data_IF_667925403402
#
_entry.id   IF_667925403402
#
_cell.length_a   1.000
_cell.length_b   1.000
_cell.length_c   1.000
_cell.angle_alpha   90.00
_cell.angle_beta   90.00
_cell.angle_gamma   90.00
#
_symmetry.space_group_name_H-M   'P 1'
#
loop_
_entity.id
_entity.type
_entity.pdbx_description
1 polymer ?
#
# COMPACT_ATOMS: atom_id res chain seq x y z
N UNK A 1 1.17 13.76 11.57
CA UNK A 1 1.75 13.21 10.75
C UNK A 1 2.28 13.58 9.52
N UNK A 2 3.45 12.69 8.76
CA UNK A 2 4.47 12.88 7.71
C UNK A 2 4.14 11.77 6.86
N UNK A 3 3.88 11.99 5.72
CA UNK A 3 3.71 10.45 4.72
C UNK A 3 4.63 10.45 3.77
N UNK A 4 5.31 9.45 3.66
CA UNK A 4 6.66 8.66 2.49
C UNK A 4 5.75 7.53 1.93
N UNK A 5 6.28 7.24 0.44
CA UNK A 5 6.27 6.21 -0.55
C UNK A 5 7.48 6.07 -0.05
N UNK A 6 7.99 4.61 0.37
CA UNK A 6 9.29 4.03 0.37
C UNK A 6 9.66 2.43 -0.20
N UNK A 7 9.95 1.91 -1.43
CA UNK A 7 10.15 0.89 -1.88
C UNK A 7 11.07 -0.15 -1.06
N UNK A 8 11.13 -1.51 -1.19
CA UNK A 8 11.75 -2.22 -0.59
C UNK A 8 12.29 -3.23 -1.35
N UNK A 9 13.25 -3.19 -2.02
CA UNK A 9 13.60 -4.33 -2.92
C UNK A 9 15.38 -5.11 -1.39
N UNK A 10 15.17 -5.55 -1.44
CA UNK A 10 16.33 -6.51 -0.37
C UNK A 10 17.51 -6.15 -0.83
N UNK A 11 17.43 -6.16 -2.39
CA UNK A 11 18.73 -6.08 -2.96
C UNK A 11 19.50 -4.27 -2.93
N UNK A 12 18.84 -3.86 -2.67
CA UNK A 12 19.31 -2.24 -2.27
C UNK A 12 20.10 -2.12 -1.07
N UNK A 13 20.04 -3.53 -0.34
CA UNK A 13 21.05 -3.51 1.17
C UNK A 13 22.41 -3.96 0.19
N UNK A 14 24.02 -3.27 0.91
CA UNK A 14 24.75 -4.09 0.39
C UNK A 14 24.80 -4.98 0.46
N UNK A 15 24.85 -5.33 1.67
CA UNK A 15 24.99 -6.90 1.89
C UNK A 15 24.42 -8.40 1.28
N UNK A 16 22.99 -7.62 0.53
CA UNK A 16 22.65 -8.59 -0.52
C UNK A 16 23.09 -8.53 -1.68
N UNK A 17 23.28 -7.20 -2.18
CA UNK A 17 23.16 -6.61 -3.52
C UNK A 17 24.70 -6.95 -3.93
N UNK A 18 25.58 -6.55 -3.00
CA UNK A 18 26.86 -7.71 -3.54
C UNK A 18 27.64 -6.49 -4.58
N UNK A 19 27.08 -5.09 -4.82
CA UNK A 19 27.51 -4.52 -5.95
C UNK A 19 26.50 -4.27 -6.83
N UNK A 20 25.61 -4.43 -6.75
CA UNK A 20 24.03 -4.17 -7.95
C UNK A 20 23.26 -3.22 -7.01
N UNK A 21 23.55 -3.47 -6.40
CA UNK A 21 22.83 -2.06 -5.25
C UNK A 21 22.96 -0.80 -5.61
N UNK A 22 24.33 -0.91 -6.24
CA UNK A 22 25.00 0.67 -6.95
C UNK A 22 23.86 1.21 -8.65
N UNK A 23 23.31 -0.29 -9.06
CA UNK A 23 21.95 0.53 -9.97
C UNK A 23 20.54 1.18 -9.19
N UNK A 24 20.59 0.65 -8.35
CA UNK A 24 19.84 1.74 -7.27
C UNK A 24 20.76 2.78 -6.22
N UNK A 25 21.78 3.74 -6.96
CA UNK A 25 22.12 4.59 -6.00
C UNK A 25 21.48 5.82 -6.16
N UNK A 26 20.31 6.25 -7.21
CA UNK A 26 19.23 7.31 -6.52
C UNK A 26 18.11 6.72 -5.61
N UNK A 27 18.00 5.73 -5.96
CA UNK A 27 17.06 4.96 -4.88
C UNK A 27 17.67 5.01 -2.83
N UNK A 28 18.48 4.81 -3.11
CA UNK A 28 19.53 4.73 -1.68
C UNK A 28 19.83 5.87 -1.56
N UNK A 29 20.08 7.25 -2.07
CA UNK A 29 19.95 8.38 -1.65
C UNK A 29 18.53 9.03 -1.36
N UNK A 30 17.42 8.41 -1.93
CA UNK A 30 16.26 9.14 -1.35
C UNK A 30 16.00 8.56 -0.78
N UNK A 31 16.31 6.98 0.06
CA UNK A 31 15.79 6.30 1.21
C UNK A 31 16.57 7.26 2.43
N UNK A 32 17.98 7.51 2.51
CA UNK A 32 18.29 8.23 3.13
C UNK A 32 18.35 9.61 3.69
N UNK A 33 17.84 10.34 2.46
CA UNK A 33 17.38 11.75 2.91
C UNK A 33 15.95 11.81 3.47
N UNK A 34 15.28 10.56 3.34
CA UNK A 34 14.13 10.56 3.68
C UNK A 34 14.09 9.70 5.72
N UNK A 35 15.47 8.88 5.64
CA UNK A 35 15.62 8.75 7.20
C UNK A 35 16.17 10.20 8.30
N UNK A 36 17.32 10.42 7.16
CA UNK A 36 17.45 11.90 7.82
C UNK A 36 16.54 12.79 8.29
N UNK A 37 15.43 13.28 6.72
CA UNK A 37 14.22 14.01 7.57
C UNK A 37 13.74 13.04 9.09
N UNK A 38 12.94 12.04 8.78
CA UNK A 38 12.54 11.25 10.19
C UNK A 38 13.29 11.50 11.64
N UNK A 39 14.93 11.48 11.04
CA UNK A 39 15.82 11.79 12.17
C UNK A 39 15.02 12.89 13.07
N UNK A 40 14.99 13.93 12.24
CA UNK A 40 14.97 15.20 13.10
C UNK A 40 13.76 15.83 13.29
N UNK A 41 12.34 14.87 12.81
CA UNK A 41 11.21 14.73 13.27
C UNK A 41 11.39 14.38 14.58
N UNK A 42 11.52 13.23 14.78
CA UNK A 42 11.82 12.02 15.95
C UNK A 42 10.40 11.51 16.45
N UNK A 43 9.74 10.86 15.59
CA UNK A 43 8.58 10.33 15.42
C UNK A 43 8.34 9.44 16.35
N UNK A 44 7.59 9.50 17.80
CA UNK A 44 7.25 8.38 18.80
C UNK A 44 6.48 7.37 18.04
N UNK A 45 5.84 7.05 17.17
CA UNK A 45 5.65 5.90 16.26
C UNK A 45 6.18 6.25 14.69
N UNK A 46 5.95 4.97 14.30
CA UNK A 46 6.16 4.62 12.47
C UNK A 46 5.13 4.04 12.33
N UNK A 47 4.34 4.23 11.42
CA UNK A 47 3.19 3.39 11.16
C UNK A 47 3.27 3.17 9.67
N UNK A 48 3.95 1.69 9.31
CA UNK A 48 4.09 0.98 8.29
C UNK A 48 3.03 -0.35 7.44
N UNK A 49 2.57 0.19 6.14
CA UNK A 49 1.98 -0.54 5.58
C UNK A 49 2.41 -1.20 4.42
N UNK A 50 2.51 -2.53 4.61
CA UNK A 50 3.66 -3.47 3.84
C UNK A 50 2.27 -4.45 3.36
N UNK A 51 2.93 -4.76 2.08
CA UNK A 51 2.31 -6.42 1.19
C UNK A 51 3.38 -7.77 1.56
N UNK A 52 3.62 -7.49 2.62
CA UNK A 52 4.70 -8.89 2.77
C UNK A 52 4.20 -9.57 4.15
N UNK A 53 3.40 -9.00 5.24
CA UNK A 53 3.31 -9.73 6.36
C UNK A 53 2.18 -10.79 6.35
N UNK A 54 1.47 -11.03 7.07
CA UNK A 54 0.88 -12.16 7.30
C UNK A 54 -0.50 -10.99 6.88
N UNK A 55 -1.00 -11.92 5.62
CA UNK A 55 -2.21 -11.23 4.44
C UNK A 55 -3.29 -12.23 4.76
N UNK A 56 -4.32 -11.66 5.64
CA UNK A 56 -5.59 -12.63 5.06
C UNK A 56 -6.52 -11.94 3.23
N UNK A 57 -7.55 -12.65 3.44
CA UNK A 57 -8.41 -12.23 2.07
C UNK A 57 -9.33 -11.20 2.36
N UNK A 58 -9.76 -11.23 3.70
CA UNK A 58 -10.98 -10.87 4.06
C UNK A 58 -10.46 -9.99 5.19
N UNK A 59 -9.60 -9.20 5.84
CA UNK A 59 -9.01 -8.87 7.10
C UNK A 59 -7.98 -7.64 6.72
N UNK A 60 -7.70 -6.50 7.53
CA UNK A 60 -6.35 -6.13 7.66
C UNK A 60 -5.75 -6.74 8.65
N UNK A 61 -4.38 -7.12 8.48
CA UNK A 61 -3.44 -7.52 9.85
C UNK A 61 -3.13 -6.24 10.55
N UNK A 62 -3.31 -6.70 11.88
CA UNK A 62 -2.20 -5.22 12.61
C UNK A 62 -1.56 -6.73 13.29
N UNK A 63 -0.24 -6.60 13.36
CA UNK A 63 0.47 -7.18 14.25
C UNK A 63 0.98 -6.18 15.56
N UNK A 64 0.88 -7.50 16.84
CA UNK A 64 0.73 -6.87 18.03
C UNK A 64 0.99 -7.88 19.06
N UNK A 65 2.09 -7.56 19.95
CA UNK A 65 2.61 -8.30 20.82
C UNK A 65 3.45 -7.26 21.74
N UNK A 66 4.57 -6.93 22.76
CA UNK A 66 5.23 -6.16 23.17
C UNK A 66 6.35 -6.21 22.29
N UNK A 67 6.84 -7.23 21.37
CA UNK A 67 8.05 -6.57 20.55
C UNK A 67 8.25 -7.37 19.65
N UNK A 68 8.81 -7.43 18.27
CA UNK A 68 9.25 -8.19 16.98
C UNK A 68 10.26 -8.10 16.93
N UNK A 69 10.89 -9.03 16.13
CA UNK A 69 11.84 -9.14 15.80
C UNK A 69 11.85 -9.55 13.86
N UNK A 70 13.09 -8.69 13.57
CA UNK A 70 13.09 -9.02 11.77
C UNK A 70 14.68 -9.25 11.31
N UNK A 71 14.77 -9.83 10.16
CA UNK A 71 16.26 -10.47 9.30
C UNK A 71 15.90 -10.17 8.02
N UNK A 72 16.89 -10.38 7.50
CA UNK A 72 16.85 -10.30 6.00
C UNK A 72 17.65 -12.27 5.81
N UNK A 73 17.34 -12.67 6.41
CA UNK A 73 17.83 -14.33 6.32
C UNK A 73 16.96 -14.88 4.90
N UNK A 74 15.79 -14.83 4.70
CA UNK A 74 15.40 -14.80 3.47
C UNK A 74 16.06 -14.82 2.16
N UNK A 75 17.00 -13.36 1.97
CA UNK A 75 17.77 -13.28 1.30
C UNK A 75 19.02 -13.28 1.19
N UNK A 76 19.47 -14.60 2.22
CA UNK A 76 21.10 -14.85 2.56
C UNK A 76 21.44 -13.96 3.06
N UNK A 77 20.83 -12.85 3.83
CA UNK A 77 21.55 -11.84 4.67
C UNK A 77 21.03 -11.67 6.37
N UNK A 78 21.97 -12.51 7.40
CA UNK A 78 21.80 -12.27 8.54
C UNK A 78 22.40 -11.59 9.41
N UNK A 79 23.07 -10.52 8.95
CA UNK A 79 23.90 -9.68 9.54
C UNK A 79 22.49 -8.24 9.62
N UNK A 80 21.51 -8.19 8.95
CA UNK A 80 20.63 -6.66 8.98
C UNK A 80 19.51 -7.34 9.86
N UNK A 81 19.67 -7.42 10.91
CA UNK A 81 18.52 -7.61 12.05
C UNK A 81 18.21 -6.15 12.84
N UNK A 82 16.79 -6.35 13.51
CA UNK A 82 15.82 -5.43 14.34
C UNK A 82 15.08 -5.73 15.25
N UNK A 83 15.17 -5.44 16.23
CA UNK A 83 13.84 -5.81 17.18
C UNK A 83 13.22 -4.43 17.55
N UNK A 84 11.83 -4.34 17.63
CA UNK A 84 11.32 -3.33 17.90
C UNK A 84 10.39 -3.44 18.44
N UNK A 85 9.78 -2.75 19.31
CA UNK A 85 8.26 -2.80 20.52
C UNK A 85 7.26 -2.17 19.38
N UNK A 86 6.02 -2.55 19.96
CA UNK A 86 4.58 -1.80 19.41
C UNK A 86 4.24 -0.90 19.64
N UNK A 87 3.55 0.05 19.41
CA UNK A 87 2.53 1.07 19.67
C UNK A 87 1.23 0.43 20.14
N UNK A 88 1.16 -0.27 21.58
CA UNK A 88 -0.18 -0.78 21.75
C UNK A 88 -0.98 -0.36 21.92
N UNK A 89 -1.32 0.99 22.54
CA UNK A 89 -2.12 2.23 22.83
C UNK A 89 -2.68 2.52 21.51
N UNK A 90 -1.78 2.67 20.29
CA UNK A 90 -2.41 3.13 19.30
C UNK A 90 -2.59 2.14 18.48
N UNK A 91 -2.44 0.60 18.25
CA UNK A 91 -2.84 -0.55 18.25
C UNK A 91 -4.51 -1.20 18.72
N UNK A 92 -4.43 -0.72 19.48
CA UNK A 92 -5.63 -0.75 20.32
C UNK A 92 -6.42 -0.21 19.76
N UNK A 93 -6.84 1.42 19.86
CA UNK A 93 -7.34 2.38 19.65
C UNK A 93 -7.94 1.99 18.20
N UNK A 94 -6.92 1.79 17.07
CA UNK A 94 -7.08 1.79 15.54
C UNK A 94 -8.11 0.42 15.71
N UNK A 95 -7.89 -0.36 16.33
CA UNK A 95 -8.33 -1.87 16.21
C UNK A 95 -10.58 -1.39 16.87
N UNK A 96 -10.37 -0.90 17.67
CA UNK A 96 -11.28 -0.32 18.26
C UNK A 96 -11.99 0.80 17.49
N UNK A 97 -11.30 1.48 17.05
CA UNK A 97 -12.42 2.77 15.82
C UNK A 97 -12.77 2.13 14.91
N UNK A 98 -12.04 0.73 14.07
CA UNK A 98 -12.47 0.19 13.02
C UNK A 98 -13.49 -0.82 13.04
N UNK A 99 -13.88 -1.12 14.54
CA UNK A 99 -14.52 -1.68 14.89
C UNK A 99 -16.35 -1.31 14.92
N UNK A 100 -15.96 0.03 15.27
CA UNK A 100 -17.21 0.62 15.56
C UNK A 100 -17.46 1.47 13.50
N UNK A 101 -16.85 1.36 12.61
CA UNK A 101 -16.84 1.43 11.68
C UNK A 101 -17.22 0.33 10.75
N UNK A 102 -16.75 -1.06 11.58
CA UNK A 102 -17.36 -2.31 10.55
C UNK A 102 -16.32 -2.47 9.57
N UNK A 103 -14.63 -2.12 9.59
CA UNK A 103 -14.19 -2.20 8.58
C UNK A 103 -12.83 -3.43 9.45
N UNK A 104 -12.73 -4.55 8.35
CA UNK A 104 -12.39 -5.87 9.11
C UNK A 104 -10.86 -5.47 9.40
N UNK A 105 -10.46 -5.64 10.81
CA UNK A 105 -8.96 -5.17 10.87
C UNK A 105 -9.11 -6.82 12.26
N UNK A 106 -7.94 -7.33 12.39
CA UNK A 106 -7.46 -8.13 13.40
C UNK A 106 -6.83 -7.61 13.70
N UNK A 107 -6.21 -7.73 15.29
CA UNK A 107 -4.88 -8.08 15.53
C UNK A 107 -4.32 -9.69 15.88
N UNK A 108 -2.92 -9.89 15.46
CA UNK A 108 -2.38 -10.68 15.36
C UNK A 108 -1.01 -11.20 16.24
N UNK A 109 -1.14 -11.93 16.95
CA UNK A 109 0.57 -11.69 18.11
C UNK A 109 1.17 -13.09 17.71
N UNK A 110 2.26 -13.09 18.22
CA UNK A 110 2.81 -14.86 18.14
C UNK A 110 2.38 -16.09 18.34
N UNK A 111 1.31 -15.76 19.73
CA UNK A 111 0.69 -17.07 19.74
C UNK A 111 -0.29 -17.56 18.47
N UNK A 112 -0.87 -16.77 17.98
CA UNK A 112 -2.09 -16.73 16.67
C UNK A 112 -0.99 -17.34 15.66
N UNK A 113 0.18 -16.49 15.34
CA UNK A 113 0.84 -16.81 14.10
C UNK A 113 1.30 -18.94 14.62
N UNK A 114 1.95 -18.73 15.28
CA UNK A 114 2.45 -20.27 15.78
C UNK A 114 1.60 -21.10 15.38
N UNK A 115 0.02 -21.03 16.06
CA UNK A 115 -1.37 -22.22 15.98
C UNK A 115 -1.39 -22.13 14.31
N UNK A 116 -0.89 -21.34 13.61
CA UNK A 116 -1.27 -21.37 11.74
C UNK A 116 0.34 -22.04 11.72
N UNK A 117 0.99 -22.25 12.18
CA UNK A 117 2.56 -22.65 11.84
C UNK A 117 3.59 -21.64 11.24
N UNK A 118 3.23 -19.71 11.30
CA UNK A 118 3.92 -18.98 10.61
C UNK A 118 4.83 -18.67 11.79
N UNK A 119 5.64 -17.95 11.21
CA UNK A 119 6.81 -17.14 12.15
C UNK A 119 5.97 -15.51 12.46
N UNK A 120 6.08 -15.44 13.56
CA UNK A 120 6.07 -13.95 13.79
C UNK A 120 6.92 -12.73 14.16
N UNK A 121 7.17 -12.33 12.84
CA UNK A 121 8.68 -11.46 12.55
C UNK A 121 8.43 -10.47 11.53
N UNK A 122 9.00 -9.75 11.11
CA UNK A 122 8.99 -8.74 10.23
C UNK A 122 9.76 -9.23 9.02
N UNK A 123 8.58 -8.78 8.13
CA UNK A 123 8.62 -8.82 6.39
C UNK A 123 9.84 -7.95 6.08
N UNK A 124 10.32 -8.36 4.59
CA UNK A 124 10.87 -7.12 4.14
C UNK A 124 10.41 -6.44 3.54
N UNK A 125 8.90 -5.66 3.20
CA UNK A 125 8.74 -4.95 3.23
C UNK A 125 8.66 -3.47 4.19
N UNK A 126 9.05 -3.83 5.77
CA UNK A 126 9.57 -3.62 6.51
C UNK A 126 10.54 -3.20 6.83
N UNK A 127 11.07 -4.18 6.87
CA UNK A 127 12.60 -4.35 7.06
C UNK A 127 13.63 -3.58 6.21
N UNK A 128 13.00 -3.38 4.97
CA UNK A 128 14.25 -2.69 4.42
C UNK A 128 13.69 -0.96 4.34
N UNK A 129 12.86 -0.21 4.73
CA UNK A 129 12.51 0.92 4.83
C UNK A 129 12.92 1.57 6.14
N UNK A 130 13.10 0.55 7.14
CA UNK A 130 13.18 0.49 8.56
C UNK A 130 15.06 0.39 8.17
N UNK A 131 15.59 -0.26 7.46
CA UNK A 131 17.10 0.06 8.14
C UNK A 131 17.38 1.24 7.47
N UNK A 132 17.12 1.60 6.58
CA UNK A 132 17.56 3.41 6.73
C UNK A 132 17.45 4.00 7.48
N UNK A 133 16.00 3.90 7.93
CA UNK A 133 15.71 4.65 9.24
C UNK A 133 16.91 4.51 10.64
N UNK A 134 16.53 3.15 10.78
CA UNK A 134 17.41 3.15 12.27
C UNK A 134 18.83 3.13 11.43
N UNK A 135 19.66 3.28 10.40
CA UNK A 135 20.87 4.04 10.68
C UNK A 135 21.15 5.84 11.30
N UNK A 136 19.60 6.33 11.33
CA UNK A 136 19.62 7.73 11.53
C UNK A 136 18.98 7.99 13.13
N UNK A 137 18.07 6.97 13.41
CA UNK A 137 17.04 7.09 14.48
C UNK A 137 16.30 5.80 15.01
N UNK A 138 16.00 4.97 15.55
CA UNK A 138 16.04 4.28 16.36
C UNK A 138 15.03 4.21 17.88
N UNK A 139 14.62 5.78 18.27
CA UNK A 139 13.32 5.77 19.16
C UNK A 139 12.11 5.62 18.72
N UNK A 140 11.87 5.01 18.21
CA UNK A 140 10.39 4.97 18.04
C UNK A 140 9.86 3.97 18.51
N UNK A 141 8.20 3.69 18.04
CA UNK A 141 7.34 2.21 18.36
C UNK A 141 6.81 2.46 16.92
N UNK A 142 6.44 1.24 16.88
CA UNK A 142 6.40 0.44 15.46
C UNK A 142 4.64 -0.16 15.70
N UNK A 143 3.90 0.95 14.50
CA UNK A 143 2.80 0.29 14.06
C UNK A 143 2.91 -0.60 12.43
N UNK A 144 2.85 -2.00 12.46
CA UNK A 144 3.15 -2.81 11.25
C UNK A 144 1.83 -3.33 10.93
N UNK A 145 1.32 -2.62 9.48
CA UNK A 145 -0.08 -3.20 8.61
C UNK A 145 0.19 -4.16 8.19
N UNK A 146 -0.67 -4.51 7.65
CA UNK A 146 -0.86 -5.66 6.33
C UNK A 146 -1.71 -5.18 5.76
N UNK A 147 -2.18 -4.81 4.38
CA UNK A 147 -3.05 -4.66 3.77
C UNK A 147 -4.00 -5.99 3.21
N UNK A 148 -4.76 -5.98 3.15
CA UNK A 148 -6.01 -7.14 2.14
C UNK A 148 -6.63 -6.68 1.14
N UNK A 149 -6.93 -7.55 0.45
CA UNK A 149 -8.10 -7.03 -0.55
C UNK A 149 -9.28 -6.58 -0.23
N UNK A 150 -9.12 -5.65 0.25
CA UNK A 150 -10.44 -5.14 0.40
C UNK A 150 -10.97 -4.51 -0.80
N UNK A 151 -12.44 -3.84 -0.39
CA UNK A 151 -13.22 -2.75 -1.20
C UNK A 151 -12.42 -1.12 -0.93
N UNK A 152 -12.08 -0.68 -2.48
CA UNK A 152 -11.36 0.45 -2.42
C UNK A 152 -11.94 1.11 -0.99
N UNK A 153 -13.20 1.50 -1.23
CA UNK A 153 -13.84 2.77 0.32
C UNK A 153 -13.40 1.77 1.41
N UNK A 154 -12.94 0.24 1.96
CA UNK A 154 -12.89 -0.09 3.10
C UNK A 154 -11.22 0.38 3.31
N UNK A 155 -10.51 0.50 2.51
CA UNK A 155 -9.04 0.78 2.40
C UNK A 155 -8.91 2.08 2.82
N UNK A 156 -10.05 3.19 2.29
CA UNK A 156 -9.77 4.25 2.58
C UNK A 156 -10.24 4.95 3.87
N UNK A 157 -10.88 4.27 4.36
CA UNK A 157 -11.77 4.36 5.53
C UNK A 157 -11.07 4.25 6.64
N UNK A 158 -10.43 2.99 6.41
CA UNK A 158 -8.97 2.67 7.64
C UNK A 158 -8.07 3.56 7.54
N UNK A 159 -7.94 4.20 6.57
CA UNK A 159 -6.66 5.09 6.22
C UNK A 159 -6.93 6.36 7.14
N UNK A 160 -8.59 6.60 7.75
CA UNK A 160 -9.32 7.76 7.88
C UNK A 160 -9.39 7.40 9.52
N UNK A 161 -9.63 5.72 9.51
CA UNK A 161 -9.11 5.25 10.93
C UNK A 161 -8.06 5.38 11.48
N UNK A 162 -6.72 5.22 11.19
CA UNK A 162 -5.99 6.17 11.31
C UNK A 162 -5.16 7.55 11.98
N UNK A 163 -5.91 8.36 11.13
CA UNK A 163 -6.03 9.74 10.96
C UNK A 163 -6.52 10.06 12.55
N UNK A 164 -7.54 9.52 12.35
CA UNK A 164 -8.45 9.61 14.03
C UNK A 164 -7.66 9.26 15.00
N UNK A 165 -7.39 7.86 14.85
CA UNK A 165 -6.80 7.32 15.97
C UNK A 165 -5.38 8.08 16.44
N UNK A 166 -4.59 8.79 15.36
CA UNK A 166 -3.07 9.69 15.76
C UNK A 166 -3.88 10.60 16.68
N UNK A 167 -4.91 11.37 15.90
CA UNK A 167 -5.06 12.64 16.35
C UNK A 167 -5.64 12.61 17.95
N UNK A 168 -6.35 11.74 18.15
CA UNK A 168 -7.19 11.32 19.29
C UNK A 168 -6.21 11.27 20.57
N UNK A 169 -4.91 10.44 20.69
CA UNK A 169 -3.71 10.56 21.01
C UNK A 169 -2.48 11.02 21.14
N UNK A 170 -3.01 12.08 20.40
CA UNK A 170 -2.05 13.15 20.05
C UNK A 170 -0.40 13.14 19.54
N UNK A 171 0.10 11.91 18.99
CA UNK A 171 1.14 11.38 18.37
C UNK A 171 2.23 11.67 17.68
N UNK A 172 3.02 11.72 17.96
CA UNK A 172 4.20 12.50 16.34
C UNK A 172 4.39 11.33 15.83
N UNK A 173 3.30 11.02 14.60
CA UNK A 173 3.81 9.64 13.91
C UNK A 173 4.74 10.58 12.67
N UNK A 174 5.06 9.12 11.62
CA UNK A 174 5.83 8.58 10.30
C UNK A 174 4.71 7.85 10.16
N UNK A 175 4.03 7.67 9.04
CA UNK A 175 3.46 7.04 8.14
C UNK A 175 4.20 6.53 6.89
N UNK A 176 5.32 5.12 6.76
CA UNK A 176 5.13 4.56 5.02
C UNK A 176 4.50 4.17 4.59
N UNK A 177 4.07 4.17 3.54
CA UNK A 177 3.28 3.18 2.11
C UNK A 177 4.57 2.27 1.70
N UNK A 178 4.80 1.22 2.32
CA UNK A 178 6.06 0.08 1.90
C UNK A 178 5.24 -0.52 0.27
N UNK A 179 5.89 -0.26 -0.70
CA UNK A 179 5.42 -1.05 -1.69
C UNK A 179 6.21 -0.52 -3.09
N UNK A 180 6.39 -1.50 -4.12
CA UNK A 180 7.10 -1.64 -5.23
C UNK A 180 5.91 -1.26 -6.29
N UNK A 181 6.20 -0.42 -7.37
CA UNK A 181 5.84 -0.33 -8.34
C UNK A 181 5.41 -1.16 -9.73
N UNK A 182 5.51 -0.92 -10.87
CA UNK A 182 5.41 -2.34 -11.75
C UNK A 182 6.31 -3.35 -11.55
N UNK A 183 6.13 -4.70 -11.60
CA UNK A 183 6.79 -6.06 -11.41
C UNK A 183 7.45 -6.22 -13.02
N UNK A 184 6.76 -5.91 -13.94
CA UNK A 184 6.73 -6.44 -15.65
C UNK A 184 7.77 -5.15 -16.62
N UNK A 185 8.71 -4.83 -15.99
CA UNK A 185 9.11 -3.40 -16.81
C UNK A 185 10.09 -4.11 -17.87
N UNK A 186 10.47 -5.82 -17.47
CA UNK A 186 11.09 -6.69 -18.72
C UNK A 186 10.49 -7.43 -19.18
N UNK A 187 9.33 -7.23 -19.53
CA UNK A 187 8.21 -8.39 -20.27
C UNK A 187 7.89 -7.86 -21.25
N UNK A 188 7.30 -8.73 -22.29
CA UNK A 188 6.65 -7.77 -23.76
C UNK A 188 5.73 -7.10 -23.16
N UNK A 189 5.36 -6.83 -22.15
CA UNK A 189 4.02 -6.22 -22.10
C UNK A 189 4.94 -4.86 -21.24
N UNK A 190 6.09 -4.59 -21.52
CA UNK A 190 6.87 -3.42 -20.60
C UNK A 190 6.10 -1.90 -20.57
N UNK A 191 5.34 -1.31 -21.69
CA UNK A 191 4.76 -0.30 -22.17
C UNK A 191 4.09 -0.37 -21.17
N UNK A 192 3.02 -1.28 -20.60
CA UNK A 192 1.68 -1.43 -19.83
C UNK A 192 2.64 -0.46 -18.74
N UNK A 193 3.48 -1.46 -17.72
CA UNK A 193 4.01 -1.05 -16.83
C UNK A 193 5.04 -0.10 -16.72
N UNK A 194 5.37 1.02 -18.06
CA UNK A 194 5.96 1.96 -17.97
C UNK A 194 5.43 3.49 -18.05
N UNK A 195 3.46 2.69 -18.44
CA UNK A 195 2.43 4.08 -18.30
C UNK A 195 2.26 4.23 -16.94
N UNK A 196 1.86 2.74 -16.17
CA UNK A 196 1.42 2.33 -15.10
C UNK A 196 2.40 3.42 -14.12
N UNK A 197 3.52 3.07 -14.05
CA UNK A 197 4.44 3.56 -13.08
C UNK A 197 4.37 5.01 -13.06
N UNK A 198 4.52 5.55 -14.48
CA UNK A 198 4.40 7.27 -15.29
C UNK A 198 3.01 7.83 -14.67
N UNK A 199 1.74 7.00 -14.71
CA UNK A 199 0.18 7.23 -14.25
C UNK A 199 0.38 7.71 -12.84
N UNK A 200 1.09 6.86 -12.45
CA UNK A 200 0.96 6.53 -10.35
C UNK A 200 1.55 7.66 -9.88
N UNK A 201 3.16 7.92 -10.30
CA UNK A 201 4.19 8.91 -9.92
C UNK A 201 3.37 10.13 -10.23
N UNK A 202 2.81 10.84 -11.24
CA UNK A 202 2.01 11.77 -11.88
C UNK A 202 1.06 12.10 -10.70
N UNK A 203 -0.46 11.50 -10.39
CA UNK A 203 -0.82 11.50 -9.31
C UNK A 203 -0.42 11.79 -8.03
N UNK A 204 0.37 10.91 -7.98
CA UNK A 204 1.04 11.65 -6.30
C UNK A 204 1.84 12.62 -6.49
N UNK A 205 2.95 13.12 -7.74
CA UNK A 205 3.14 14.06 -7.94
C UNK A 205 2.34 15.71 -7.42
N UNK A 206 0.97 15.35 -7.86
CA UNK A 206 -0.15 16.58 -8.18
C UNK A 206 -0.72 16.37 -6.68
N UNK A 207 -0.79 15.41 -5.91
CA UNK A 207 -1.73 15.17 -4.79
C UNK A 207 -2.77 15.20 -4.96
N UNK A 208 -2.89 14.05 -6.35
CA UNK A 208 -4.58 13.86 -7.08
C UNK A 208 -4.79 12.37 -6.38
N UNK A 209 -4.81 12.54 -5.15
CA UNK A 209 -4.47 10.63 -4.75
C UNK A 209 -6.06 10.14 -4.25
N UNK A 210 -7.17 10.78 -4.85
CA UNK A 210 -8.41 10.51 -5.06
C UNK A 210 -8.06 9.50 -6.53
N UNK A 211 -7.69 9.97 -7.55
CA UNK A 211 -7.62 9.31 -8.87
C UNK A 211 -6.38 7.96 -8.97
N UNK A 212 -5.94 7.47 -7.54
CA UNK A 212 -5.52 5.87 -7.65
C UNK A 212 -6.48 4.98 -7.17
N UNK A 213 -8.01 5.36 -7.43
CA UNK A 213 -8.88 4.72 -7.35
C UNK A 213 -9.10 4.77 -8.60
N UNK A 214 -9.18 5.08 -9.30
CA UNK A 214 -9.80 5.24 -10.73
C UNK A 214 -8.59 4.70 -11.84
N UNK A 215 -7.22 4.11 -11.52
CA UNK A 215 -6.34 3.40 -12.03
C UNK A 215 -7.22 1.99 -12.47
N UNK A 216 -6.90 1.59 -13.90
CA UNK A 216 -7.66 0.64 -14.85
C UNK A 216 -7.32 -0.87 -14.06
N UNK A 217 -8.18 -1.22 -13.90
CA UNK A 217 -8.02 -2.42 -12.91
C UNK A 217 -6.95 -3.95 -13.45
N UNK A 218 -7.73 -3.90 -14.81
CA UNK A 218 -6.69 -4.73 -15.71
C UNK A 218 -5.31 -4.42 -15.44
N UNK A 219 -5.32 -2.81 -16.25
CA UNK A 219 -3.81 -2.75 -16.09
C UNK A 219 -3.09 -3.15 -14.82
N UNK A 220 -3.81 -2.78 -13.95
CA UNK A 220 -3.09 -2.99 -12.52
C UNK A 220 -2.71 -3.93 -11.96
N UNK A 221 -3.87 -5.20 -12.75
CA UNK A 221 -3.36 -6.60 -12.57
C UNK A 221 -2.49 -7.26 -13.31
N UNK A 222 -2.19 -6.57 -14.51
CA UNK A 222 -1.29 -6.97 -15.45
C UNK A 222 -0.29 -6.45 -14.72
N UNK A 223 0.47 -5.67 -14.11
CA UNK A 223 1.57 -4.98 -14.20
C UNK A 223 2.71 -5.58 -12.82
N UNK A 224 1.27 -6.26 -11.94
CA UNK A 224 1.61 -7.34 -10.95
C UNK A 224 2.40 -6.27 -9.81
N UNK A 225 1.87 -5.26 -9.45
CA UNK A 225 2.67 -4.14 -8.45
C UNK A 225 2.20 -4.38 -7.22
N UNK A 226 2.66 -4.17 -6.05
CA UNK A 226 2.55 -4.21 -4.50
C UNK A 226 2.24 -2.68 -3.76
N UNK A 227 2.46 -1.78 -3.94
CA UNK A 227 2.12 -0.13 -3.87
C UNK A 227 1.24 0.27 -3.53
N UNK A 228 -0.17 0.02 -4.67
CA UNK A 228 -1.15 0.55 -4.40
C UNK A 228 -2.05 0.48 -3.42
N UNK A 229 -2.34 -0.81 -2.75
CA UNK A 229 -2.88 -0.69 -1.58
C UNK A 229 -2.93 0.20 -0.28
N UNK A 230 -1.25 -0.07 -0.49
CA UNK A 230 -0.69 0.77 0.89
C UNK A 230 -1.03 2.04 0.57
N UNK A 231 -0.53 2.76 -0.66
CA UNK A 231 -1.22 4.13 -0.91
C UNK A 231 -2.49 4.71 -1.07
N UNK A 232 -3.69 3.62 -1.19
CA UNK A 232 -5.01 3.89 -1.09
C UNK A 232 -5.42 3.80 0.35
N UNK A 233 -4.96 3.15 1.69
CA UNK A 233 -4.96 3.49 3.04
C UNK A 233 -4.08 5.10 3.28
N UNK A 234 -2.80 4.98 2.88
CA UNK A 234 -2.09 6.29 3.30
C UNK A 234 -3.21 7.41 2.56
N UNK A 235 -3.65 7.28 1.55
CA UNK A 235 -4.53 8.41 0.89
C UNK A 235 -5.98 8.49 1.94
N UNK A 236 -6.32 7.85 2.59
CA UNK A 236 -7.37 7.68 3.63
C UNK A 236 -6.50 8.73 5.18
N UNK A 237 -5.67 8.18 5.11
CA UNK A 237 -4.83 8.70 6.10
C UNK A 237 -4.69 10.84 6.07
N UNK A 238 -4.88 10.79 5.29
CA UNK A 238 -4.39 12.08 4.22
C UNK A 238 -5.82 12.82 4.41
N UNK A 239 -6.81 12.39 4.21
CA UNK A 239 -8.18 13.04 3.70
C UNK A 239 -8.36 14.53 5.02
N UNK A 240 -8.98 15.30 4.36
CA UNK A 240 -9.30 16.78 4.37
C UNK A 240 -7.80 17.24 4.31
N UNK A 241 -6.80 17.41 4.06
CA UNK A 241 -5.82 17.96 3.89
C UNK A 241 -5.23 17.90 2.17
N UNK A 242 -4.70 18.95 2.10
CA UNK A 242 -3.79 19.33 0.48
C UNK A 242 -2.87 18.72 0.69
N UNK A 243 -2.19 17.66 -0.49
CA UNK A 243 -1.25 17.57 -0.05
C UNK A 243 -0.52 17.70 -1.64
N UNK A 244 1.45 17.66 -1.61
CA UNK A 244 1.81 17.55 -3.06
C UNK A 244 3.13 16.87 -2.73
N UNK A 245 3.31 15.41 -3.50
CA UNK A 245 4.04 14.43 -3.80
C UNK A 245 5.14 14.90 -4.18
N UNK A 246 6.26 14.93 -3.36
CA UNK A 246 8.01 15.42 -4.16
C UNK A 246 8.09 13.61 -4.63
N UNK A 247 8.62 13.27 -5.73
CA UNK A 247 9.41 12.15 -6.66
C UNK A 247 10.75 12.69 -6.31
N UNK A 248 11.11 11.97 -5.06
CA UNK A 248 12.68 11.74 -4.53
C UNK A 248 13.57 10.71 -5.82
N UNK A 249 12.92 10.13 -6.07
CA UNK A 249 14.04 9.25 -7.08
C UNK A 249 12.76 7.74 -7.89
N UNK A 250 13.04 7.58 -8.72
CA UNK A 250 12.32 6.95 -9.44
C UNK A 250 13.50 5.77 -10.61
N UNK A 251 13.52 4.24 -10.17
CA UNK A 251 14.94 3.43 -10.86
C UNK A 251 13.90 2.25 -11.08
N UNK A 252 14.22 1.78 -12.33
CA UNK A 252 13.62 0.20 -12.72
C UNK A 252 14.68 -1.00 -13.25
N UNK A 253 16.07 -0.54 -12.78
CA UNK A 253 16.92 -1.68 -13.12
C UNK A 253 16.86 -2.78 -13.39
N UNK A 254 16.60 -3.44 -12.38
CA UNK A 254 15.93 -5.31 -12.02
C UNK A 254 14.71 -5.18 -13.38
N UNK A 255 13.70 -4.19 -13.80
CA UNK A 255 12.80 -4.91 -14.19
C UNK A 255 11.23 -4.49 -13.28
N UNK A 256 11.76 -3.76 -11.83
CA UNK A 256 10.68 -3.50 -10.90
C UNK A 256 10.64 -1.70 -10.69
N UNK A 257 9.46 -1.01 -10.74
CA UNK A 257 9.38 0.13 -10.39
C UNK A 257 9.99 0.54 -9.01
N UNK A 258 10.75 1.33 -8.71
CA UNK A 258 11.06 1.96 -7.49
C UNK A 258 10.91 3.59 -6.92
N UNK A 259 9.56 3.54 -6.52
CA UNK A 259 9.30 4.93 -6.61
C UNK A 259 10.03 5.23 -4.86
N UNK A 260 10.41 6.28 -4.99
CA UNK A 260 10.50 7.01 -3.71
C UNK A 260 9.70 8.12 -3.67
N UNK A 261 8.87 8.70 -2.61
CA UNK A 261 8.25 9.98 -2.79
C UNK A 261 7.97 10.26 -1.06
N UNK A 262 8.21 11.65 -0.92
CA UNK A 262 7.25 12.62 0.09
C UNK A 262 6.40 13.02 0.10
N UNK A 263 5.54 13.56 0.56
CA UNK A 263 4.55 14.47 0.76
C UNK A 263 4.60 15.46 2.05
N UNK A 264 4.58 16.77 1.26
CA UNK A 264 4.78 17.80 1.61
C UNK A 264 2.72 18.48 1.84
N UNK A 265 2.66 18.58 3.11
CA UNK A 265 1.21 19.46 3.48
C UNK A 265 1.63 20.73 3.07
N UNK A 266 0.21 21.61 2.36
CA UNK A 266 0.33 22.85 1.59
C UNK A 266 -1.23 23.16 2.32
N UNK A 267 -2.05 22.51 3.19
CA UNK A 267 -3.35 22.98 4.01
C UNK A 267 -4.27 22.56 3.82
N UNK A 268 -5.41 22.74 4.02
CA UNK A 268 -6.97 22.06 3.66
C UNK A 268 -7.49 21.71 2.47
N UNK A 269 -7.86 20.70 2.20
CA UNK A 269 -8.39 20.27 1.40
C UNK A 269 -9.67 19.71 1.47
N UNK A 270 -9.90 18.64 0.45
CA UNK A 270 -11.49 18.11 0.00
C UNK A 270 -11.33 16.91 0.97
N UNK A 271 -12.56 16.46 1.46
CA UNK A 271 -12.90 15.10 1.86
C UNK A 271 -13.05 14.08 0.92
N UNK A 272 -12.23 12.86 0.94
CA UNK A 272 -12.68 12.30 -0.54
C UNK A 272 -13.79 11.03 -0.15
N UNK A 273 -14.09 10.36 0.64
CA UNK A 273 -14.59 9.59 0.95
C UNK A 273 -15.94 9.61 -0.05
N UNK A 274 -16.78 10.58 -0.06
CA UNK A 274 -17.93 10.69 -1.38
C UNK A 274 -17.82 10.87 -2.59
N UNK A 275 -16.51 11.28 -3.13
CA UNK A 275 -15.47 10.59 -4.30
C UNK A 275 -15.53 9.01 -4.34
N UNK A 276 -14.94 8.14 -3.83
CA UNK A 276 -14.77 7.08 -3.80
C UNK A 276 -16.39 6.21 -3.80
N UNK A 277 -17.24 6.67 -2.84
CA UNK A 277 -18.68 6.02 -3.04
C UNK A 277 -19.65 6.33 -4.37
N UNK A 278 -18.77 7.35 -5.17
CA UNK A 278 -19.52 7.45 -6.53
C UNK A 278 -19.33 6.45 -7.13
N UNK A 279 -19.96 5.11 -7.45
CA UNK A 279 -19.30 4.29 -8.15
C UNK A 279 -18.72 4.82 -9.62
N UNK A 280 -17.81 4.20 -10.23
CA UNK A 280 -17.08 4.81 -11.15
C UNK A 280 -17.91 4.84 -12.12
N UNK A 281 -17.92 5.88 -13.22
CA UNK A 281 -18.93 5.84 -13.99
C UNK A 281 -17.81 4.93 -14.91
N UNK A 282 -18.58 3.89 -15.96
CA UNK A 282 -17.63 3.46 -16.18
C UNK A 282 -17.23 3.60 -17.66
N UNK A 283 -16.26 3.98 -17.86
CA UNK A 283 -15.63 4.83 -18.94
C UNK A 283 -15.26 3.66 -20.00
N UNK A 284 -16.33 3.15 -20.05
CA UNK A 284 -16.89 1.77 -21.11
C UNK A 284 -15.98 2.20 -22.85
N UNK A 285 -15.79 3.48 -22.93
CA UNK A 285 -15.32 3.99 -24.13
C UNK A 285 -14.06 3.54 -24.99
N UNK A 286 -12.93 3.22 -24.32
CA UNK A 286 -11.95 3.11 -24.71
C UNK A 286 -11.45 2.36 -25.13
N UNK A 287 -12.03 0.93 -24.59
CA UNK A 287 -11.29 -0.19 -24.25
C UNK A 287 -12.09 -0.91 -25.72
N UNK A 288 -13.61 -0.61 -25.45
CA UNK A 288 -14.59 -0.87 -27.20
C UNK A 288 -13.93 -0.66 -28.48
N UNK A 289 -13.07 0.60 -28.90
CA UNK A 289 -11.96 0.69 -30.12
C UNK A 289 -11.18 -0.45 -30.60
N UNK A 290 -10.60 -1.04 -29.31
CA UNK A 290 -9.40 -1.77 -29.74
C UNK A 290 -9.83 -3.08 -29.91
N UNK A 291 -11.26 -3.65 -29.66
CA UNK A 291 -11.34 -5.47 -29.12
C UNK A 291 -11.55 -5.44 -30.47
N UNK A 292 -10.90 -6.83 -30.42
CA UNK A 292 -10.69 -7.68 -31.56
C UNK A 292 -12.28 -8.29 -31.88
N UNK A 293 -12.89 -8.27 -33.02
CA UNK A 293 -14.07 -8.57 -33.59
C UNK A 293 -14.73 -9.48 -32.97
N UNK A 294 -14.19 -11.18 -32.89
CA UNK A 294 -14.66 -12.00 -32.24
C UNK A 294 -14.74 -12.15 -30.43
N UNK A 295 -14.03 -10.90 -29.65
CA UNK A 295 -14.51 -10.76 -28.50
C UNK A 295 -15.64 -9.75 -28.03
N UNK A 296 -15.37 -8.83 -29.24
CA UNK A 296 -16.84 -8.67 -29.29
C UNK A 296 -18.29 -9.54 -28.91
N UNK A 297 -18.36 -9.89 -30.40
CA UNK A 297 -19.13 -10.88 -30.32
C UNK A 297 -19.07 -11.94 -29.20
N UNK A 298 -18.31 -12.55 -28.76
CA UNK A 298 -18.42 -13.61 -27.47
C UNK A 298 -18.88 -12.46 -26.07
N UNK A 299 -18.72 -11.44 -26.04
CA UNK A 299 -18.46 -11.04 -25.03
C UNK A 299 -20.33 -9.87 -25.01
N UNK A 300 -20.87 -9.84 -26.41
CA UNK A 300 -21.99 -9.48 -26.80
C UNK A 300 -23.34 -10.69 -26.48
N UNK A 301 -22.91 -11.81 -26.71
CA UNK A 301 -23.49 -12.91 -26.59
C UNK A 301 -23.42 -13.35 -25.08
N UNK A 302 -22.67 -12.87 -24.31
CA UNK A 302 -22.81 -13.33 -22.65
C UNK A 302 -23.40 -11.94 -22.28
N UNK A 303 -23.60 -10.64 -22.41
CA UNK A 303 -24.22 -9.64 -22.22
C UNK A 303 -25.82 -9.94 -22.60
N UNK A 304 -26.22 -10.41 -23.73
CA UNK A 304 -27.59 -10.48 -24.24
C UNK A 304 -27.82 -12.26 -23.47
N UNK A 305 -27.35 -13.08 -22.96
CA UNK A 305 -27.80 -14.24 -22.32
C UNK A 305 -28.15 -13.64 -20.72
N UNK A 306 -26.95 -12.85 -20.04
CA UNK A 306 -26.92 -12.53 -19.02
C UNK A 306 -28.19 -11.56 -18.60
N UNK A 307 -29.03 -10.99 -19.60
CA UNK A 307 -29.80 -10.05 -19.54
C UNK A 307 -30.66 -10.48 -19.82
N UNK A 308 -31.34 -11.79 -20.60
CA UNK A 308 -32.60 -12.47 -20.90
C UNK A 308 -32.35 -13.38 -19.52
N UNK A 309 -31.03 -14.12 -19.01
CA UNK A 309 -31.38 -15.14 -17.71
C UNK A 309 -32.09 -13.73 -16.26
N UNK A 310 -31.95 -12.78 -16.74
CA UNK A 310 -31.98 -11.87 -15.43
C UNK A 310 -33.83 -11.33 -15.51
N UNK A 311 -34.25 -11.37 -16.91
CA UNK A 311 -35.46 -11.35 -17.13
C UNK A 311 -36.68 -12.51 -16.71
N UNK A 312 -36.28 -13.70 -17.21
CA UNK A 312 -36.21 -14.93 -16.38
C UNK A 312 -36.47 -14.99 -14.93
N UNK A 313 -35.67 -14.67 -14.38
CA UNK A 313 -35.27 -14.40 -12.80
C UNK A 313 -36.21 -13.84 -12.19
N UNK A 314 -36.88 -12.16 -12.83
CA UNK A 314 -37.48 -11.72 -11.96
C UNK A 314 -39.65 -12.13 -12.35
N UNK A 315 -39.54 -13.16 -13.26
CA UNK A 315 -40.89 -13.35 -13.38
C UNK A 315 -41.38 -14.87 -13.49
N UNK A 316 -40.86 -15.54 -12.28
CA UNK A 316 -41.21 -16.86 -11.90
C UNK A 316 -40.06 -17.20 -10.69
N UNK A 317 -40.34 -16.57 -9.52
CA UNK A 317 -39.93 -17.31 -8.14
C UNK A 317 -39.95 -16.11 -7.14
N UNK A 318 -41.83 -16.07 -6.62
CA UNK A 318 -41.93 -16.04 -5.16
C UNK A 318 -42.83 -16.75 -4.80
N UNK A 319 -42.99 -17.67 -4.12
CA UNK A 319 -43.91 -18.66 -3.38
C UNK A 319 -44.96 -17.68 -2.44
N UNK A 320 -45.80 -17.68 -2.60
CA UNK A 320 -47.33 -17.53 -2.16
C UNK A 320 -47.07 -17.01 -0.14
#
# INVERSE_FOLDING_TARGET
MNFYLMPHPPIIIPAIGKGEELKLYKTTLACNQIAEEISKLKPQTIIIITPHGPMFSDAICILDDEKIEGDLSQFQCHDVKMSLTFDRELNELILNLSQNRNIPVVSVDQHLLKMYHRRFQLDHGVVVPLYFINEQYRDYQLVHITYAPLKDRQLYEFGMVLQEAVKQLDRQVVMIASGDLSHKLKEANMKYGEEYDRQFLNHLKKGELLELFELDKEVVYQVAECGLRSMKIMSGAMDGGKYEGNVLAYQCPFGVGYGTVKFNYLGVGIKGLKYIEKKPKIKAVSILQKENPYVYVARKALEDYFQQTKTLLTQEDLPS
#
